data_IF_135798686858
#
_entry.id   IF_135798686858
#
_cell.length_a   1.000
_cell.length_b   1.000
_cell.length_c   1.000
_cell.angle_alpha   90.00
_cell.angle_beta   90.00
_cell.angle_gamma   90.00
#
_symmetry.space_group_name_H-M   'P 1'
#
loop_
_entity.id
_entity.type
_entity.pdbx_description
1 polymer ?
#
# COMPACT_ATOMS: atom_id res chain seq x y z
N UNK A 1 -3.34 16.16 -22.73
CA UNK A 1 -3.04 15.11 -21.51
C UNK A 1 -4.25 14.59 -20.80
N UNK A 2 -5.38 13.82 -21.25
CA UNK A 2 -6.43 13.78 -20.11
C UNK A 2 -6.15 13.04 -18.87
N UNK A 3 -5.71 13.25 -17.64
CA UNK A 3 -5.72 12.48 -16.27
C UNK A 3 -7.01 12.40 -15.79
N UNK A 4 -7.50 11.06 -15.84
CA UNK A 4 -8.54 10.44 -15.89
C UNK A 4 -8.49 10.44 -14.36
N UNK A 5 -8.97 10.86 -13.70
CA UNK A 5 -9.37 11.39 -12.13
C UNK A 5 -10.22 10.12 -11.84
N UNK A 6 -9.72 8.99 -11.85
CA UNK A 6 -10.86 7.81 -11.04
C UNK A 6 -10.85 7.77 -9.74
N UNK A 7 -12.16 9.06 -9.31
CA UNK A 7 -12.85 8.95 -8.19
C UNK A 7 -13.53 7.60 -7.94
N UNK A 8 -13.52 6.81 -6.73
CA UNK A 8 -13.82 6.25 -6.21
C UNK A 8 -15.55 6.10 -5.74
N UNK A 9 -16.41 6.80 -6.49
CA UNK A 9 -17.44 6.95 -5.85
C UNK A 9 -18.39 5.81 -5.58
N UNK A 10 -18.72 5.61 -4.35
CA UNK A 10 -19.53 4.56 -3.85
C UNK A 10 -20.95 5.23 -3.12
N UNK A 11 -22.11 4.88 -3.18
CA UNK A 11 -23.47 5.47 -2.68
C UNK A 11 -23.90 3.87 -1.88
N UNK A 12 -24.28 3.96 -0.60
CA UNK A 12 -24.53 2.99 -0.05
C UNK A 12 -25.22 3.61 1.11
N UNK A 13 -25.99 2.62 1.96
CA UNK A 13 -26.21 3.19 3.19
C UNK A 13 -25.68 2.96 4.42
N UNK A 14 -24.69 2.40 4.42
CA UNK A 14 -23.70 1.78 4.99
C UNK A 14 -22.20 1.94 4.39
N UNK A 15 -21.34 2.87 4.19
CA UNK A 15 -20.29 2.39 3.51
C UNK A 15 -18.96 2.49 4.05
N UNK A 16 -18.25 1.48 3.33
CA UNK A 16 -17.02 1.11 4.10
C UNK A 16 -15.72 1.54 2.62
N UNK A 17 -14.73 1.72 3.80
CA UNK A 17 -13.04 1.57 2.62
C UNK A 17 -12.41 1.17 3.26
N UNK A 18 -11.63 -0.19 3.23
CA UNK A 18 -10.98 -0.62 3.99
C UNK A 18 -9.32 -1.30 3.04
N UNK A 19 -8.12 -1.00 3.68
CA UNK A 19 -6.88 -1.65 3.03
C UNK A 19 -6.31 -1.20 1.51
N UNK A 20 -7.15 0.26 0.89
CA UNK A 20 -6.62 0.55 -0.22
C UNK A 20 -5.30 0.80 -0.54
N UNK A 21 -4.56 1.32 -1.39
CA UNK A 21 -3.30 1.72 -2.01
C UNK A 21 -3.72 2.35 -2.70
N UNK A 22 -4.18 4.08 -2.48
CA UNK A 22 -4.33 4.67 -3.96
C UNK A 22 -3.20 5.85 -4.07
N UNK A 23 -2.67 5.91 -5.26
CA UNK A 23 -1.59 6.73 -5.63
C UNK A 23 -2.64 7.91 -7.11
N UNK A 24 -2.08 9.02 -6.78
CA UNK A 24 -2.63 10.05 -7.20
C UNK A 24 -3.83 10.57 -7.55
N UNK A 25 -4.91 9.65 -6.66
CA UNK A 25 -6.20 9.81 -6.37
C UNK A 25 -6.23 10.03 -5.10
N UNK A 26 -7.79 11.10 -4.99
CA UNK A 26 -8.12 11.35 -4.06
C UNK A 26 -8.95 10.07 -3.42
N UNK A 27 -8.95 10.00 -2.04
CA UNK A 27 -10.58 9.04 -1.77
C UNK A 27 -11.56 10.49 -1.17
N UNK A 28 -12.35 10.64 -1.86
CA UNK A 28 -13.34 11.53 -1.54
C UNK A 28 -14.99 10.30 -1.64
N UNK A 29 -16.11 10.51 -0.40
CA UNK A 29 -17.10 9.93 0.12
C UNK A 29 -17.95 10.85 0.90
N UNK A 30 -19.33 11.15 0.25
CA UNK A 30 -20.28 11.32 0.79
C UNK A 30 -20.54 12.78 -0.68
N UNK A 31 -20.20 12.80 -1.38
CA UNK A 31 -20.08 13.68 -2.36
C UNK A 31 -21.91 13.76 -3.18
N UNK A 32 -22.39 14.93 -3.12
CA UNK A 32 -23.61 15.57 -3.30
C UNK A 32 -24.56 15.27 -2.85
N UNK A 33 -25.00 14.07 -2.05
CA UNK A 33 -26.19 13.68 -1.36
C UNK A 33 -26.00 15.16 0.24
N UNK A 34 -27.64 15.27 0.37
CA UNK A 34 -27.69 16.57 1.43
C UNK A 34 -27.57 15.61 2.96
N UNK A 35 -27.63 14.46 2.72
CA UNK A 35 -27.30 13.62 3.80
C UNK A 35 -26.69 11.94 3.80
N UNK A 36 -25.75 11.82 4.55
CA UNK A 36 -25.48 10.27 4.51
C UNK A 36 -25.49 9.56 6.20
N UNK A 37 -25.75 8.44 6.17
CA UNK A 37 -25.68 7.65 7.60
C UNK A 37 -24.66 8.06 8.34
N UNK A 38 -23.79 6.64 7.88
CA UNK A 38 -22.24 6.41 8.63
C UNK A 38 -21.82 5.55 7.60
N UNK A 39 -20.51 5.78 8.14
CA UNK A 39 -18.98 5.65 7.28
C UNK A 39 -18.28 5.00 8.04
N UNK A 40 -17.41 3.93 7.51
CA UNK A 40 -15.80 3.39 8.23
C UNK A 40 -15.31 3.36 7.14
N UNK A 41 -14.03 3.69 7.60
CA UNK A 41 -12.67 4.42 6.83
C UNK A 41 -11.58 3.83 7.47
N UNK A 42 -11.13 2.62 6.95
CA UNK A 42 -9.52 2.14 8.06
C UNK A 42 -8.64 1.59 6.85
N UNK A 43 -7.72 1.71 7.28
CA UNK A 43 -6.21 1.15 7.10
C UNK A 43 -5.99 1.45 5.29
N UNK A 44 -6.42 2.78 4.64
CA UNK A 44 -6.48 3.08 3.92
C UNK A 44 -4.50 3.71 3.68
N UNK A 45 -3.94 3.57 2.77
CA UNK A 45 -2.87 4.30 1.68
C UNK A 45 -3.00 5.27 0.97
N UNK A 46 -3.27 6.60 1.06
CA UNK A 46 -3.27 7.65 -0.26
C UNK A 46 -2.08 8.21 -0.43
N UNK A 47 -1.55 7.95 -1.32
CA UNK A 47 -0.31 8.79 -2.28
C UNK A 47 -0.70 9.81 -2.75
N UNK A 48 0.07 10.63 -2.59
CA UNK A 48 -0.07 12.13 -3.17
C UNK A 48 -1.50 12.64 -3.85
N UNK A 49 -2.13 11.81 -2.82
CA UNK A 49 -3.70 12.92 -3.29
C UNK A 49 -4.21 12.74 -1.91
N UNK A 50 -5.79 13.07 -1.26
CA UNK A 50 -6.23 13.80 -0.18
C UNK A 50 -7.48 12.94 0.32
N UNK A 51 -7.83 12.82 1.03
CA UNK A 51 -8.89 11.98 1.95
C UNK A 51 -10.03 13.21 2.05
N UNK A 52 -11.29 13.08 1.64
CA UNK A 52 -11.94 13.94 1.76
C UNK A 52 -13.60 13.39 2.43
N UNK A 53 -14.10 13.46 3.37
CA UNK A 53 -15.10 12.61 3.99
C UNK A 53 -16.39 13.85 4.32
N UNK A 54 -17.41 13.82 3.35
CA UNK A 54 -18.52 14.52 3.29
C UNK A 54 -20.00 14.44 4.29
N UNK A 55 -20.49 14.79 4.93
CA UNK A 55 -21.89 14.80 5.50
C UNK A 55 -22.68 13.42 5.85
N UNK A 56 -21.75 12.71 6.46
CA UNK A 56 -21.83 11.59 7.23
C UNK A 56 -22.60 11.79 8.79
N UNK A 57 -23.46 11.09 9.15
CA UNK A 57 -24.12 11.10 10.71
C UNK A 57 -22.85 10.79 11.26
N UNK A 58 -22.32 9.44 11.27
CA UNK A 58 -21.24 8.80 12.25
C UNK A 58 -19.73 8.60 11.18
N UNK A 59 -18.47 9.05 11.43
CA UNK A 59 -17.81 8.43 10.99
C UNK A 59 -16.54 7.69 11.67
N UNK A 60 -16.23 6.41 11.70
CA UNK A 60 -15.04 5.75 12.17
C UNK A 60 -14.18 5.75 10.89
N UNK A 61 -13.17 6.63 11.67
CA UNK A 61 -11.62 6.76 10.79
C UNK A 61 -10.49 6.43 11.48
N UNK A 62 -10.00 5.07 11.50
CA UNK A 62 -8.57 5.17 11.79
C UNK A 62 -7.83 3.99 10.93
N UNK A 63 -6.56 4.68 11.32
CA UNK A 63 -4.98 4.00 10.61
C UNK A 63 -5.14 4.41 9.15
N UNK A 64 -5.36 5.39 8.96
CA UNK A 64 -5.61 5.63 7.35
C UNK A 64 -4.24 6.76 6.96
N UNK A 65 -3.46 6.64 6.18
CA UNK A 65 -2.25 7.23 5.89
C UNK A 65 -1.83 8.31 4.76
N UNK A 66 -1.71 9.38 5.10
CA UNK A 66 -1.67 10.14 3.41
C UNK A 66 -0.06 10.48 3.70
N UNK A 67 0.82 9.97 2.66
CA UNK A 67 1.76 10.06 1.93
C UNK A 67 1.90 11.13 1.18
N UNK A 68 2.91 12.14 1.01
CA UNK A 68 3.06 12.87 0.29
C UNK A 68 4.30 12.70 -0.17
N UNK A 69 4.73 13.44 -1.58
CA UNK A 69 6.00 13.26 -2.14
C UNK A 69 6.79 13.32 -1.28
N UNK A 70 7.96 13.05 -0.65
CA UNK A 70 9.04 13.31 0.02
C UNK A 70 9.96 14.48 -0.57
N UNK A 71 9.80 15.66 -0.33
CA UNK A 71 10.47 17.08 -0.10
C UNK A 71 12.20 17.24 -0.54
N UNK A 72 12.36 16.33 0.49
CA UNK A 72 13.96 15.61 0.42
C UNK A 72 14.07 14.80 -1.27
N UNK A 73 14.73 15.55 -2.36
CA UNK A 73 15.00 14.56 -3.63
C UNK A 73 16.07 13.24 -3.30
N UNK A 74 16.44 13.49 -1.62
CA UNK A 74 17.80 11.87 -1.89
C UNK A 74 16.80 10.99 -0.84
N UNK A 75 15.46 11.26 -0.61
CA UNK A 75 14.50 10.18 0.12
C UNK A 75 13.48 9.62 -0.48
N UNK A 76 13.24 9.69 -2.08
CA UNK A 76 12.43 9.42 -2.86
C UNK A 76 12.23 7.65 -2.61
N UNK A 77 12.13 7.20 -2.16
CA UNK A 77 11.92 5.95 -1.73
C UNK A 77 10.90 5.64 -0.59
N UNK A 78 9.82 5.22 -0.58
CA UNK A 78 9.45 4.94 0.92
C UNK A 78 8.56 3.31 0.68
N UNK A 79 8.49 2.76 1.46
CA UNK A 79 8.13 1.10 1.72
C UNK A 79 7.34 1.35 2.63
N UNK A 80 6.01 0.28 2.49
CA UNK A 80 4.77 0.41 3.04
C UNK A 80 4.84 -1.25 3.03
N UNK A 81 5.13 -2.22 4.62
CA UNK A 81 4.53 -3.30 5.00
C UNK A 81 2.63 -3.59 5.27
N UNK A 82 2.26 -4.25 4.78
CA UNK A 82 0.58 -4.95 5.10
C UNK A 82 0.86 -6.08 5.61
N UNK A 83 0.53 -6.31 7.31
CA UNK A 83 0.98 -7.79 7.07
C UNK A 83 -0.60 -8.49 7.49
N UNK A 84 -0.55 -9.85 6.82
CA UNK A 84 -1.50 -10.62 6.77
C UNK A 84 -2.19 -10.89 8.11
N UNK A 85 -2.86 -10.70 8.66
CA UNK A 85 -3.70 -11.35 10.41
C UNK A 85 -3.65 -12.61 10.06
N UNK A 86 -4.45 -13.07 9.04
CA UNK A 86 -4.59 -14.89 9.05
C UNK A 86 -3.34 -15.87 8.55
N UNK A 87 -1.94 -15.02 8.03
CA UNK A 87 -1.21 -15.75 7.32
C UNK A 87 0.21 -15.08 7.89
N UNK A 88 0.90 -15.72 8.91
CA UNK A 88 1.85 -15.18 9.58
C UNK A 88 3.41 -14.65 8.85
N UNK A 89 3.14 -16.02 7.77
CA UNK A 89 4.18 -15.58 6.80
C UNK A 89 4.06 -15.48 5.58
N UNK A 90 2.52 -14.61 5.15
CA UNK A 90 2.86 -13.79 4.11
C UNK A 90 2.56 -11.99 4.66
N UNK A 91 3.02 -11.18 3.53
CA UNK A 91 2.17 -9.65 3.59
C UNK A 91 2.31 -9.13 2.21
N UNK A 92 2.08 -8.15 2.21
CA UNK A 92 1.90 -7.46 0.99
C UNK A 92 3.20 -6.32 1.31
N UNK A 93 3.99 -5.58 0.32
CA UNK A 93 4.83 -4.74 0.45
C UNK A 93 4.26 -4.03 -0.76
N UNK A 94 4.08 -2.43 -0.73
CA UNK A 94 4.09 -1.55 -1.20
C UNK A 94 5.70 -0.95 -1.12
N UNK A 95 5.98 -0.66 -2.45
CA UNK A 95 7.01 0.24 -2.73
C UNK A 95 7.00 1.47 -3.73
N UNK A 96 7.05 2.91 -3.22
CA UNK A 96 6.82 4.08 -3.86
C UNK A 96 8.21 4.43 -4.39
N UNK A 97 8.69 4.37 -5.47
CA UNK A 97 10.57 4.24 -5.74
C UNK A 97 10.66 5.30 -7.00
N UNK A 98 10.23 6.57 -5.85
CA UNK A 98 10.05 8.08 -7.23
C UNK A 98 11.36 8.74 -7.74
N UNK A 99 12.31 7.97 -7.17
CA UNK A 99 13.71 8.19 -8.44
C UNK A 99 14.30 7.34 -9.31
N UNK A 100 13.10 6.31 -9.74
CA UNK A 100 13.18 5.46 -10.42
C UNK A 100 14.26 4.24 -10.17
N UNK A 101 14.65 4.31 -9.34
CA UNK A 101 16.09 3.42 -9.09
C UNK A 101 15.71 2.30 -10.14
N UNK A 102 16.67 1.01 -9.99
CA UNK A 102 16.81 -0.10 -10.81
C UNK A 102 16.50 -1.17 -9.27
N UNK A 103 17.21 -0.88 -8.26
CA UNK A 103 16.89 -1.43 -6.47
C UNK A 103 16.45 -0.53 -6.03
N UNK A 104 16.05 -0.61 -4.93
CA UNK A 104 15.99 -0.18 -3.48
C UNK A 104 16.10 -0.58 -2.17
N UNK A 105 17.47 -0.15 -1.59
CA UNK A 105 16.86 -0.57 -0.30
C UNK A 105 16.08 -0.16 0.59
N UNK A 106 15.02 -1.36 1.28
CA UNK A 106 14.17 -0.82 2.29
C UNK A 106 14.51 -1.50 3.83
N UNK A 107 13.46 -1.04 4.90
CA UNK A 107 13.50 -1.77 6.11
C UNK A 107 12.71 -2.83 5.99
N UNK A 108 12.96 -4.15 6.49
CA UNK A 108 12.30 -5.28 6.49
C UNK A 108 11.25 -5.38 7.49
N UNK A 109 11.90 -4.45 8.16
CA UNK A 109 10.52 -4.29 9.49
C UNK A 109 9.39 -4.16 9.29
N UNK A 110 8.03 -4.26 9.72
CA UNK A 110 7.93 -5.64 11.12
C UNK A 110 7.91 -6.58 10.72
N UNK A 111 7.88 -7.39 9.37
CA UNK A 111 7.63 -8.39 8.30
C UNK A 111 8.88 -9.72 8.37
N UNK A 112 9.86 -9.63 8.33
CA UNK A 112 11.15 -9.79 8.07
C UNK A 112 12.43 -9.91 9.28
N UNK A 113 13.16 -10.77 9.68
CA UNK A 113 14.33 -10.11 10.37
C UNK A 113 15.39 -10.99 9.69
N UNK A 114 16.42 -10.71 10.22
CA UNK A 114 17.84 -10.83 9.62
C UNK A 114 18.00 -12.28 9.79
N UNK A 115 18.16 -12.91 8.76
CA UNK A 115 18.14 -14.51 8.58
C UNK A 115 17.02 -15.22 8.08
N UNK A 116 15.70 -14.69 8.03
CA UNK A 116 14.55 -14.87 7.34
C UNK A 116 14.99 -14.96 5.65
N UNK A 117 14.81 -16.24 5.14
CA UNK A 117 14.42 -16.45 3.22
C UNK A 117 12.88 -15.93 3.52
N UNK A 118 12.56 -15.14 2.06
CA UNK A 118 12.09 -14.61 1.41
C UNK A 118 11.44 -14.79 -0.10
N UNK A 119 10.57 -14.74 -0.71
CA UNK A 119 10.23 -14.34 -2.25
C UNK A 119 9.28 -13.45 -2.06
N UNK A 120 9.49 -12.57 -3.20
CA UNK A 120 8.69 -11.28 -3.89
C UNK A 120 8.06 -12.71 -5.06
N UNK A 121 6.55 -11.61 -4.81
CA UNK A 121 5.56 -12.52 -5.71
C UNK A 121 5.11 -11.25 -6.66
N UNK A 122 4.55 -11.80 -7.82
CA UNK A 122 3.95 -10.50 -8.29
C UNK A 122 2.19 -10.88 -7.72
N UNK A 123 1.52 -9.81 -6.82
CA UNK A 123 -0.04 -9.98 -6.79
C UNK A 123 -0.68 -10.93 -7.96
N UNK A 124 -0.60 -10.40 -9.16
CA UNK A 124 -1.30 -10.69 -10.29
C UNK A 124 -0.95 -12.46 -10.68
N UNK A 125 -0.13 -13.25 -10.28
CA UNK A 125 0.61 -14.33 -10.33
C UNK A 125 1.17 -14.50 -8.97
N UNK A 126 0.46 -15.25 -8.36
CA UNK A 126 0.78 -15.25 -6.69
C UNK A 126 1.54 -16.57 -6.99
N UNK A 127 0.96 -17.51 -7.73
CA UNK A 127 1.47 -18.94 -8.26
C UNK A 127 2.19 -19.46 -8.97
N UNK A 128 2.74 -18.01 -9.50
CA UNK A 128 4.07 -18.02 -10.29
C UNK A 128 5.39 -17.87 -9.85
N UNK A 129 6.09 -17.87 -10.14
CA UNK A 129 7.70 -17.94 -10.16
C UNK A 129 7.71 -16.75 -9.26
N UNK A 130 8.64 -16.61 -8.17
CA UNK A 130 9.37 -15.53 -7.29
C UNK A 130 9.95 -14.55 -8.56
N UNK A 131 9.62 -13.18 -8.25
CA UNK A 131 10.50 -12.00 -9.40
C UNK A 131 11.46 -11.90 -8.74
N UNK A 132 12.37 -11.95 -6.88
CA UNK A 132 13.09 -12.09 -5.92
C UNK A 132 12.91 -12.93 -5.33
N UNK A 133 13.87 -14.04 -4.88
CA UNK A 133 14.85 -14.40 -3.70
C UNK A 133 15.46 -13.97 -3.18
N UNK A 134 15.91 -14.02 -1.92
CA UNK A 134 16.90 -13.82 -0.92
C UNK A 134 16.71 -14.05 0.23
N UNK A 135 17.96 -14.09 1.01
CA UNK A 135 17.73 -13.79 2.99
C UNK A 135 17.86 -12.40 3.16
N UNK A 136 17.09 -12.12 4.38
CA UNK A 136 17.25 -10.53 4.58
C UNK A 136 18.05 -10.77 5.38
N UNK A 137 19.02 -9.53 5.15
CA UNK A 137 20.42 -9.19 5.91
C UNK A 137 20.43 -7.99 6.45
N UNK A 138 20.84 -8.10 7.87
CA UNK A 138 20.66 -6.63 8.65
C UNK A 138 19.60 -6.38 9.24
N UNK A 139 18.27 -6.72 8.75
CA UNK A 139 17.06 -6.15 9.24
C UNK A 139 16.60 -5.38 7.49
N UNK A 140 17.31 -5.81 6.48
CA UNK A 140 17.16 -4.62 5.37
C UNK A 140 17.10 -5.93 4.27
N UNK A 141 16.06 -5.43 3.13
CA UNK A 141 16.59 -6.00 2.00
C UNK A 141 16.57 -4.95 0.93
N UNK A 142 17.38 -5.67 -0.47
CA UNK A 142 17.90 -4.70 -1.68
C UNK A 142 17.10 -5.53 -2.62
N UNK A 143 15.71 -4.88 -3.24
CA UNK A 143 14.64 -5.88 -4.07
C UNK A 143 14.80 -5.26 -5.55
N UNK A 144 14.71 -5.64 -6.72
CA UNK A 144 14.12 -4.58 -7.78
C UNK A 144 13.19 -4.37 -7.76
N UNK A 145 12.98 -2.99 -8.44
CA UNK A 145 11.95 -2.19 -8.77
C UNK A 145 11.58 -1.56 -10.17
N UNK A 146 10.51 -2.13 -10.99
CA UNK A 146 10.52 -1.61 -12.32
C UNK A 146 9.76 -0.50 -12.02
N UNK A 147 10.17 0.84 -12.41
CA UNK A 147 9.35 2.26 -12.43
C UNK A 147 9.41 2.90 -11.23
N UNK A 148 8.43 3.57 -10.79
CA UNK A 148 7.98 4.53 -9.68
C UNK A 148 7.28 3.69 -8.86
N UNK A 149 6.54 2.79 -8.60
CA UNK A 149 5.63 2.08 -7.89
C UNK A 149 5.43 0.28 -8.55
N UNK A 150 6.07 -0.43 -7.26
CA UNK A 150 6.31 -1.68 -7.08
C UNK A 150 5.01 -2.36 -6.09
N UNK A 151 3.72 -3.19 -6.05
CA UNK A 151 3.59 -4.17 -5.11
C UNK A 151 4.05 -5.58 -5.37
N UNK A 152 3.84 -6.61 -3.74
CA UNK A 152 4.59 -7.44 -3.46
C UNK A 152 3.84 -8.44 -3.02
N UNK A 153 3.51 -10.05 -3.44
CA UNK A 153 2.87 -10.81 -2.07
C UNK A 153 4.87 -11.03 -1.53
N UNK A 154 5.18 -11.06 -0.20
CA UNK A 154 5.91 -11.12 0.38
C UNK A 154 5.90 -12.73 1.08
N UNK A 155 6.28 -13.76 0.79
CA UNK A 155 6.23 -15.04 1.38
C UNK A 155 7.46 -15.48 2.48
N UNK A 156 7.81 -15.39 3.81
CA UNK A 156 8.72 -16.18 4.62
C UNK A 156 8.69 -17.19 4.78
N UNK A 157 10.18 -17.86 5.01
CA UNK A 157 10.52 -19.11 4.78
C UNK A 157 9.60 -20.01 4.11
N UNK A 158 10.11 -19.94 2.28
CA UNK A 158 8.94 -20.43 1.04
C UNK A 158 9.19 -21.93 1.40
N UNK A 159 10.22 -23.10 2.42
CA UNK A 159 10.44 -24.38 2.26
C UNK A 159 9.15 -24.79 2.89
N UNK A 160 8.22 -25.32 1.62
CA UNK A 160 6.92 -26.45 1.01
C UNK A 160 7.42 -27.38 0.72
#
# INVERSE_FOLDING_TARGET
MGVSLSVVVVLATTFGSFGNVLQYIDLQIGYGAPYNQDCTILDNLIVNGTLSINRYNKVVKDNNSILSLPKDPLRRTVARWFLNKYDPKRAYLAVFNWNNQETVDIEAKPFLKKGDVFRLLDPKAIYGEARHQETCKANRIIIPVKGTFAIFVVLKDPSL
#
